data_IF_677058801999
#
_entry.id   IF_677058801999
#
_cell.length_a   1.000
_cell.length_b   1.000
_cell.length_c   1.000
_cell.angle_alpha   90.00
_cell.angle_beta   90.00
_cell.angle_gamma   90.00
#
_symmetry.space_group_name_H-M   'P 1'
#
loop_
_entity.id
_entity.type
_entity.pdbx_description
1 polymer ?
#
# COMPACT_ATOMS: atom_id res chain seq x y z
N UNK A 1 16.67 31.58 32.03
CA UNK A 1 15.36 30.44 31.23
C UNK A 1 15.36 30.13 29.62
N UNK A 2 15.48 31.10 28.82
CA UNK A 2 15.67 31.47 27.56
C UNK A 2 16.80 30.46 26.84
N UNK A 3 17.68 30.17 27.08
CA UNK A 3 19.26 29.51 27.18
C UNK A 3 19.26 27.78 26.94
N UNK A 4 18.08 27.26 28.04
CA UNK A 4 17.16 25.86 28.10
C UNK A 4 16.60 25.54 26.29
N UNK A 5 16.01 26.13 25.90
CA UNK A 5 14.88 26.07 25.45
C UNK A 5 16.02 26.11 23.58
N UNK A 6 16.95 26.42 23.10
CA UNK A 6 17.70 26.66 22.03
C UNK A 6 18.37 25.68 21.44
N UNK A 7 18.96 24.61 23.02
CA UNK A 7 19.98 23.91 22.62
C UNK A 7 19.28 22.38 22.50
N UNK A 8 17.56 22.28 22.90
CA UNK A 8 17.33 20.94 22.30
C UNK A 8 16.32 20.70 21.05
N UNK A 9 16.54 21.70 19.97
CA UNK A 9 16.05 22.27 18.30
C UNK A 9 16.42 21.13 17.66
N UNK A 10 15.96 19.72 17.54
CA UNK A 10 16.48 18.70 17.07
C UNK A 10 15.70 19.31 16.01
N UNK A 11 16.57 19.44 14.58
CA UNK A 11 16.68 19.55 13.36
C UNK A 11 15.54 17.84 12.79
N UNK A 12 14.00 19.15 12.22
CA UNK A 12 12.88 18.02 11.65
C UNK A 12 13.93 17.27 10.27
N UNK A 13 14.51 16.37 10.37
CA UNK A 13 14.54 15.51 9.40
C UNK A 13 14.12 14.21 8.99
N UNK A 14 12.34 14.65 9.27
CA UNK A 14 11.62 13.45 9.03
C UNK A 14 11.42 13.10 7.42
N UNK A 15 10.93 14.77 7.66
CA UNK A 15 10.54 14.81 6.07
C UNK A 15 11.62 14.49 4.63
N UNK A 16 12.68 14.93 5.31
CA UNK A 16 13.86 14.48 3.79
C UNK A 16 13.78 13.07 4.14
N UNK A 17 14.42 12.60 5.02
CA UNK A 17 14.35 10.94 5.17
C UNK A 17 13.02 10.27 4.68
N UNK A 18 11.82 10.33 4.91
CA UNK A 18 10.74 10.02 4.15
C UNK A 18 10.55 9.97 2.39
N UNK A 19 10.92 12.01 2.26
CA UNK A 19 11.70 12.13 0.67
C UNK A 19 12.49 10.96 0.22
N UNK A 20 13.46 10.96 0.65
CA UNK A 20 15.06 9.39 0.18
C UNK A 20 14.14 8.45 0.32
N UNK A 21 13.30 8.07 1.15
CA UNK A 21 12.49 6.76 1.54
C UNK A 21 11.85 6.52 -0.10
N UNK A 22 10.77 7.27 -0.27
CA UNK A 22 9.96 7.56 -1.31
C UNK A 22 10.72 7.11 -2.50
N UNK A 23 11.85 7.91 -3.10
CA UNK A 23 12.45 8.05 -4.73
C UNK A 23 12.92 6.92 -4.02
N UNK A 24 13.97 6.42 -3.38
CA UNK A 24 14.64 5.10 -3.45
C UNK A 24 13.79 3.80 -3.45
N UNK A 25 12.33 3.80 -3.16
CA UNK A 25 11.35 2.78 -3.11
C UNK A 25 10.11 3.18 -3.92
N UNK A 26 9.99 3.88 -4.83
CA UNK A 26 8.85 4.84 -6.03
C UNK A 26 8.12 3.40 -6.54
N UNK A 27 9.09 2.39 -7.39
CA UNK A 27 8.34 1.75 -8.06
C UNK A 27 7.45 0.78 -7.71
N UNK A 28 7.85 0.37 -6.27
CA UNK A 28 6.81 -0.78 -5.31
C UNK A 28 5.70 0.37 -4.78
N UNK A 29 5.93 1.17 -4.28
CA UNK A 29 5.24 1.98 -3.24
C UNK A 29 4.27 2.56 -4.42
N UNK A 30 4.14 2.59 -5.90
CA UNK A 30 3.58 3.31 -7.06
C UNK A 30 2.76 2.00 -7.21
N UNK A 31 3.12 0.73 -7.52
CA UNK A 31 1.96 -0.14 -7.43
C UNK A 31 1.70 -0.48 -6.11
N UNK A 32 1.85 -0.62 -4.99
CA UNK A 32 0.94 -0.45 -3.60
C UNK A 32 -0.17 0.41 -3.51
N UNK A 33 0.51 1.74 -3.71
CA UNK A 33 -0.63 3.07 -4.01
C UNK A 33 -1.59 2.76 -5.01
N UNK A 34 -1.32 1.77 -6.26
CA UNK A 34 -2.69 1.82 -7.09
C UNK A 34 -3.85 0.40 -6.85
N UNK A 35 -3.04 -0.84 -6.37
CA UNK A 35 -3.97 -1.78 -5.72
C UNK A 35 -4.24 -1.11 -4.89
N UNK A 36 -4.23 -0.04 -3.18
CA UNK A 36 -4.86 0.36 -2.59
C UNK A 36 -6.15 1.12 -3.14
N UNK A 37 -5.95 1.89 -4.36
CA UNK A 37 -7.26 2.50 -5.04
C UNK A 37 -7.71 1.81 -5.15
N UNK A 38 -7.73 0.51 -5.91
CA UNK A 38 -8.61 -0.42 -6.48
C UNK A 38 -9.05 -1.18 -5.59
N UNK A 39 -8.61 -1.24 -4.49
CA UNK A 39 -9.45 -1.83 -3.21
C UNK A 39 -10.65 -0.63 -2.49
N UNK A 40 -9.89 0.56 -2.70
CA UNK A 40 -10.77 1.50 -2.08
C UNK A 40 -12.05 1.90 -2.88
N UNK A 41 -12.20 1.32 -4.34
CA UNK A 41 -13.05 1.34 -5.61
C UNK A 41 -13.91 0.11 -5.39
N UNK A 42 -13.64 -0.82 -4.88
CA UNK A 42 -14.41 -2.36 -4.73
C UNK A 42 -15.14 -2.32 -3.64
N UNK A 43 -14.22 -1.86 -2.23
CA UNK A 43 -15.07 -1.26 -1.19
C UNK A 43 -16.35 -0.63 -1.69
N UNK A 44 -16.19 0.88 -2.22
CA UNK A 44 -17.41 1.51 -2.52
C UNK A 44 -18.21 1.27 -3.37
N UNK A 45 -18.24 0.03 -4.49
CA UNK A 45 -18.88 -0.49 -5.30
C UNK A 45 -19.98 -1.70 -4.18
N UNK A 46 -19.43 -2.46 -3.66
CA UNK A 46 -19.68 -3.68 -2.62
C UNK A 46 -20.16 -2.57 -1.60
N UNK A 47 -20.78 -1.21 -0.76
CA UNK A 47 -21.07 -1.06 0.15
C UNK A 47 -20.17 -1.31 1.33
N UNK A 48 -19.17 -1.84 1.29
CA UNK A 48 -18.59 -2.55 2.88
C UNK A 48 -17.17 -1.45 2.85
N UNK A 49 -17.09 -1.50 4.47
CA UNK A 49 -16.05 -0.71 5.23
C UNK A 49 -14.83 -1.43 5.25
N UNK A 50 -13.81 -0.27 5.25
CA UNK A 50 -12.58 -1.30 5.79
C UNK A 50 -12.34 -2.22 6.66
N UNK A 51 -13.10 -1.72 7.79
CA UNK A 51 -13.55 -2.76 8.77
C UNK A 51 -13.84 -4.02 8.78
N UNK A 52 -14.97 -3.69 7.85
CA UNK A 52 -15.33 -5.82 7.08
C UNK A 52 -13.92 -6.27 6.43
N UNK A 53 -13.39 -5.58 6.04
CA UNK A 53 -12.27 -5.96 4.91
C UNK A 53 -11.40 -6.57 6.08
N UNK A 54 -11.07 -6.09 7.01
CA UNK A 54 -10.22 -6.54 8.05
C UNK A 54 -10.73 -7.90 8.58
N UNK A 55 -11.90 -7.84 8.78
CA UNK A 55 -12.71 -9.03 9.41
C UNK A 55 -12.57 -10.03 8.85
N UNK A 56 -12.37 -10.31 7.52
CA UNK A 56 -13.34 -11.27 6.24
C UNK A 56 -11.59 -11.52 5.49
N UNK A 57 -10.53 -10.65 6.02
CA UNK A 57 -9.04 -11.10 5.84
C UNK A 57 -8.28 -11.63 7.32
N UNK A 58 -9.36 -11.79 8.29
CA UNK A 58 -8.40 -11.57 9.83
C UNK A 58 -7.04 -11.23 10.25
N UNK A 59 -7.87 -9.85 10.07
CA UNK A 59 -6.39 -9.01 9.82
C UNK A 59 -6.99 -7.49 10.91
N UNK A 60 -5.84 -6.85 11.13
CA UNK A 60 -6.27 -6.05 12.05
C UNK A 60 -7.03 -4.69 10.93
N UNK A 61 -7.20 -3.81 11.42
CA UNK A 61 -8.20 -2.45 10.52
C UNK A 61 -6.92 -2.10 10.77
N UNK A 62 -6.04 -1.74 11.56
CA UNK A 62 -4.66 -0.77 10.91
C UNK A 62 -3.73 -1.17 9.92
N UNK A 63 -3.85 -2.91 10.08
CA UNK A 63 -3.30 -3.22 8.38
C UNK A 63 -3.88 -2.84 7.32
N UNK A 64 -5.09 -3.09 7.22
CA UNK A 64 -5.60 -2.22 6.32
C UNK A 64 -5.64 -1.12 5.56
N UNK A 65 -5.62 -0.58 6.70
CA UNK A 65 -5.05 1.43 7.08
C UNK A 65 -4.07 1.42 5.81
N UNK A 66 -2.98 0.57 6.11
CA UNK A 66 -1.74 0.74 5.44
C UNK A 66 -1.85 0.54 4.31
N UNK A 67 -2.30 -0.97 3.71
CA UNK A 67 -2.75 -1.31 2.41
C UNK A 67 -2.84 -0.48 1.80
N UNK A 68 -4.43 0.28 1.92
CA UNK A 68 -5.00 0.76 1.23
C UNK A 68 -4.72 2.71 0.87
N UNK A 69 -3.51 2.59 1.83
CA UNK A 69 -2.65 3.67 1.75
C UNK A 69 -1.34 3.50 0.40
N UNK A 70 -1.26 2.59 0.09
CA UNK A 70 -0.19 2.19 0.21
C UNK A 70 1.41 2.34 0.25
N UNK A 71 1.49 1.96 1.52
CA UNK A 71 2.43 2.57 2.78
C UNK A 71 3.09 0.63 3.02
N UNK A 72 2.75 0.26 2.57
CA UNK A 72 2.24 -1.69 3.01
C UNK A 72 3.45 -2.72 1.71
N UNK A 73 4.21 -2.81 2.09
CA UNK A 73 5.14 -3.76 1.15
C UNK A 73 4.10 -5.23 1.15
N UNK A 74 3.32 -5.31 0.18
CA UNK A 74 2.12 -6.75 0.26
C UNK A 74 3.31 -7.99 -0.48
N UNK A 75 2.82 -8.79 0.36
CA UNK A 75 3.13 -10.53 -0.01
C UNK A 75 2.24 -10.59 -1.24
N UNK A 76 2.59 -11.79 -1.95
CA UNK A 76 1.74 -12.16 -2.87
C UNK A 76 0.43 -13.14 -2.64
N UNK A 77 1.09 -13.36 -1.14
CA UNK A 77 0.16 -14.46 -0.98
C UNK A 77 -1.13 -13.46 0.30
N UNK A 78 -0.87 -12.47 0.01
CA UNK A 78 -2.21 -11.17 0.57
C UNK A 78 -2.89 -10.81 -0.12
N UNK A 79 -2.15 -10.58 -1.48
CA UNK A 79 -2.38 -10.27 -2.60
C UNK A 79 -3.41 -11.04 -3.00
N UNK A 80 -2.86 -12.42 -3.54
CA UNK A 80 -4.00 -13.55 -3.69
C UNK A 80 -5.29 -13.81 -2.59
N UNK A 81 -5.24 -13.30 -1.65
CA UNK A 81 -5.92 -13.68 -0.52
C UNK A 81 -7.72 -12.13 -0.54
N UNK A 82 -7.31 -11.01 -0.86
CA UNK A 82 -7.65 -10.00 -1.18
C UNK A 82 -8.39 -9.93 -2.21
N UNK A 83 -7.43 -10.68 -3.93
CA UNK A 83 -8.71 -10.84 -5.23
C UNK A 83 -9.20 -12.22 -4.81
N UNK A 84 -9.08 -13.09 -3.94
CA UNK A 84 -10.16 -14.08 -3.61
C UNK A 84 -11.40 -13.38 -2.82
N UNK A 85 -11.16 -12.60 -1.53
CA UNK A 85 -12.27 -11.73 -0.35
C UNK A 85 -13.00 -10.41 -1.81
N UNK A 86 -12.15 -10.10 -2.43
CA UNK A 86 -12.92 -9.13 -3.16
C UNK A 86 -13.33 -9.37 -4.63
N UNK A 87 -13.21 -10.87 -5.00
CA UNK A 87 -13.85 -11.46 -6.25
C UNK A 87 -13.12 -10.48 -7.69
N UNK A 88 -11.80 -10.12 -7.40
CA UNK A 88 -11.27 -8.98 -8.59
C UNK A 88 -10.13 -9.36 -8.54
N UNK A 89 -9.09 -9.03 -9.76
CA UNK A 89 -7.96 -9.20 -9.91
C UNK A 89 -7.27 -7.57 -9.58
N UNK A 90 -6.27 -7.54 -8.63
CA UNK A 90 -5.50 -6.50 -8.23
C UNK A 90 -4.15 -6.23 -9.22
N UNK A 91 -3.72 -7.64 -9.42
CA UNK A 91 -2.14 -7.50 -10.02
C UNK A 91 -1.96 -8.54 -11.46
N UNK A 92 -1.80 -8.00 -12.67
CA UNK A 92 -1.58 -8.78 -13.32
C UNK A 92 -0.06 -9.40 -14.06
N UNK A 93 0.31 -10.51 -14.32
CA UNK A 93 1.69 -10.66 -14.80
C UNK A 93 1.48 -10.60 -16.19
N UNK A 94 2.25 -9.86 -16.81
CA UNK A 94 2.47 -9.98 -18.36
C UNK A 94 3.22 -11.00 -19.23
N UNK A 95 2.51 -12.01 -19.75
CA UNK A 95 2.75 -13.09 -20.68
C UNK A 95 3.85 -12.03 -22.06
N UNK A 96 4.88 -12.30 -22.22
CA UNK A 96 5.72 -11.93 -23.47
C UNK A 96 4.69 -13.22 -24.26
N UNK A 97 4.28 -12.58 -25.39
CA UNK A 97 4.03 -13.77 -26.37
C UNK A 97 4.89 -13.74 -27.41
N UNK A 98 5.87 -14.85 -27.20
CA UNK A 98 7.24 -15.18 -28.75
C UNK A 98 6.19 -15.89 -29.52
N UNK A 99 5.53 -14.80 -30.37
CA UNK A 99 5.58 -15.17 -31.73
C UNK A 99 6.72 -15.53 -32.50
N UNK A 100 7.08 -16.75 -32.18
CA UNK A 100 8.36 -16.98 -33.41
C UNK A 100 7.79 -17.51 -34.28
N UNK A 101 7.40 -16.83 -35.45
CA UNK A 101 7.17 -17.58 -36.68
C UNK A 101 8.52 -18.20 -37.08
N UNK A 102 8.01 -19.65 -37.29
CA UNK A 102 9.08 -20.34 -38.58
C UNK A 102 8.49 -20.21 -39.50
#
# INVERSE_FOLDING_TARGET
MKEKIIGEAVADNEWQKAAEFREANAAWLDISFRIGLAILRILRERKMSQKDLAKAMSCSPQYINKIVKGSENLTLETICKLEKIMDSKLIEVSARNTNYTT
#
